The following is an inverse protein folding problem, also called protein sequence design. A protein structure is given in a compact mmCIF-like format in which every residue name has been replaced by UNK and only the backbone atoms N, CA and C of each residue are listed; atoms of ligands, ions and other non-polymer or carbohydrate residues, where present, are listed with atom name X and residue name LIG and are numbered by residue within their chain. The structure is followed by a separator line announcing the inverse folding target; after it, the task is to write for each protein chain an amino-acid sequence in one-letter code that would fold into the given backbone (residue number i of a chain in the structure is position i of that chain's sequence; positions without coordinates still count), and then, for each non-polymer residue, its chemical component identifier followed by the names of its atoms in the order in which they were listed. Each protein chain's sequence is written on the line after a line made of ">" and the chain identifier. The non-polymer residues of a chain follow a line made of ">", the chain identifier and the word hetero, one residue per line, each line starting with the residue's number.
data_IF_873375181359
#
_entry.id   IF_873375181359
#
_cell.length_a   1.000
_cell.length_b   1.000
_cell.length_c   1.000
_cell.angle_alpha   90.00
_cell.angle_beta   90.00
_cell.angle_gamma   90.00
#
_symmetry.space_group_name_H-M   'P 1'
#
loop_
_entity.id
_entity.type
_entity.pdbx_description
1 polymer ?
#
# COMPACT_ATOMS: atom_id res chain seq x y z
N UNK A 1 -0.94 -12.82 19.27
CA UNK A 1 -1.24 -12.64 17.95
C UNK A 1 -1.99 -12.81 17.17
N UNK A 2 -2.51 -11.61 16.20
CA UNK A 2 -3.45 -11.58 15.42
C UNK A 2 -3.03 -12.62 13.81
N UNK A 3 -3.84 -13.70 13.39
CA UNK A 3 -3.47 -15.23 12.43
C UNK A 3 -3.65 -14.10 11.27
N UNK A 4 -2.86 -14.20 10.30
CA UNK A 4 -3.36 -13.47 8.77
C UNK A 4 -5.04 -13.59 8.39
N UNK A 5 -5.61 -14.55 8.53
CA UNK A 5 -7.20 -14.57 8.49
C UNK A 5 -8.44 -13.85 9.08
N UNK A 6 -7.71 -13.40 10.03
CA UNK A 6 -8.19 -12.00 11.61
C UNK A 6 -8.56 -11.28 10.22
N UNK A 7 -7.05 -10.70 10.37
CA UNK A 7 -6.52 -9.22 9.40
C UNK A 7 -7.68 -9.14 8.42
N UNK A 8 -7.07 -10.26 7.58
CA UNK A 8 -8.15 -10.01 6.33
C UNK A 8 -9.76 -10.22 6.51
N UNK A 9 -9.91 -10.60 7.44
CA UNK A 9 -11.61 -10.80 8.25
C UNK A 9 -11.54 -9.20 8.22
N UNK A 10 -11.23 -8.70 9.22
CA UNK A 10 -11.21 -7.27 9.71
C UNK A 10 -11.00 -6.21 8.30
N UNK A 11 -10.45 -6.48 7.51
CA UNK A 11 -9.95 -5.75 6.19
C UNK A 11 -11.46 -5.68 5.54
N UNK A 12 -11.78 -7.12 5.32
CA UNK A 12 -13.22 -7.02 4.27
C UNK A 12 -14.64 -6.46 5.30
N UNK A 13 -14.47 -6.33 6.50
CA UNK A 13 -15.40 -5.53 7.80
C UNK A 13 -15.22 -3.90 7.11
N UNK A 14 -14.04 -3.33 6.83
CA UNK A 14 -14.44 -2.41 6.56
C UNK A 14 -14.16 -1.91 5.18
N UNK A 15 -14.01 -2.85 4.28
CA UNK A 15 -15.34 -2.63 2.65
C UNK A 15 -16.48 -2.59 3.14
N UNK A 16 -16.98 -3.42 3.79
CA UNK A 16 -18.48 -2.86 3.93
C UNK A 16 -18.95 -1.96 4.95
N UNK A 17 -18.57 -1.50 5.85
CA UNK A 17 -18.72 -0.32 6.69
C UNK A 17 -18.25 1.14 6.05
N UNK A 18 -17.37 0.97 4.95
CA UNK A 18 -16.91 2.02 4.42
C UNK A 18 -17.13 2.21 2.99
N UNK A 19 -18.09 0.96 2.64
CA UNK A 19 -18.36 1.17 1.42
C UNK A 19 -17.17 1.23 0.04
N UNK A 20 -16.04 0.76 0.67
CA UNK A 20 -15.19 0.24 -0.46
C UNK A 20 -15.24 0.22 -1.68
N UNK A 21 -14.62 0.63 -3.11
CA UNK A 21 -14.92 0.44 -4.13
C UNK A 21 -13.46 -0.77 -4.62
N UNK A 22 -12.85 -1.54 -3.36
CA UNK A 22 -12.11 -2.49 -3.50
C UNK A 22 -11.86 -3.40 -2.25
N UNK A 23 -11.26 -4.32 -2.19
CA UNK A 23 -11.27 -5.63 -1.18
C UNK A 23 -11.06 -5.31 0.07
N UNK A 24 -10.61 -3.92 0.52
CA UNK A 24 -10.90 -3.68 2.05
C UNK A 24 -9.32 -2.78 2.76
N UNK A 25 -9.52 -2.74 3.66
CA UNK A 25 -8.32 -1.65 4.25
C UNK A 25 -7.33 -2.31 5.25
N UNK A 26 -6.12 -2.30 5.73
CA UNK A 26 -5.40 -2.62 6.53
C UNK A 26 -4.78 -1.87 7.10
N UNK A 27 -4.66 -1.52 8.66
CA UNK A 27 -3.62 -0.85 9.38
C UNK A 27 -2.07 -1.11 8.82
N UNK A 28 -1.28 -0.25 8.82
CA UNK A 28 0.16 -0.21 9.10
C UNK A 28 0.85 -1.35 9.61
N UNK A 29 0.23 -1.58 11.15
CA UNK A 29 1.06 -2.89 11.65
C UNK A 29 -0.06 -4.07 11.04
N UNK A 30 -1.03 -4.03 10.72
CA UNK A 30 -1.66 -5.24 10.17
C UNK A 30 -0.96 -5.73 8.58
N UNK A 31 -0.88 -4.54 8.10
CA UNK A 31 0.18 -4.78 6.35
C UNK A 31 1.18 -5.72 7.13
N UNK A 32 2.18 -5.15 8.02
CA UNK A 32 3.63 -5.86 8.09
C UNK A 32 2.88 -7.16 8.50
N UNK A 33 2.31 -7.20 9.62
CA UNK A 33 1.97 -8.51 10.41
C UNK A 33 1.44 -9.98 9.14
N UNK A 34 0.90 -9.12 7.73
CA UNK A 34 0.26 -9.95 7.27
C UNK A 34 1.64 -10.51 5.79
N UNK A 35 2.09 -9.76 5.93
CA UNK A 35 3.61 -9.67 4.92
C UNK A 35 4.41 -10.70 5.66
N UNK A 36 4.53 -10.97 6.94
CA UNK A 36 5.38 -11.72 7.75
C UNK A 36 4.49 -13.30 7.67
N UNK A 37 2.94 -13.19 8.18
CA UNK A 37 2.55 -14.36 7.84
C UNK A 37 2.40 -15.47 6.66
N UNK A 38 2.41 -14.21 5.82
CA UNK A 38 1.88 -15.29 4.44
C UNK A 38 3.17 -14.37 3.29
N UNK A 39 3.95 -15.29 2.72
CA UNK A 39 4.78 -15.40 1.85
C UNK A 39 4.15 -14.84 0.43
N UNK A 40 3.29 -15.03 0.14
CA UNK A 40 2.31 -14.64 -0.86
C UNK A 40 1.87 -13.39 -1.24
N UNK A 41 1.76 -12.64 -0.03
CA UNK A 41 1.22 -11.70 0.18
C UNK A 41 2.49 -10.41 -0.11
N UNK A 42 2.20 -9.25 -0.95
CA UNK A 42 2.96 -8.65 -1.64
C UNK A 42 2.44 -7.14 -1.25
N UNK A 43 3.42 -6.44 -1.18
CA UNK A 43 3.63 -5.04 -1.16
C UNK A 43 3.80 -3.86 -2.64
N UNK A 44 2.31 -3.13 -2.80
CA UNK A 44 2.88 -2.29 -3.94
C UNK A 44 2.98 -1.01 -3.53
N UNK A 45 3.61 0.18 -3.68
CA UNK A 45 4.06 1.03 -3.51
C UNK A 45 3.97 1.97 -4.42
N UNK A 46 2.66 2.52 -4.63
CA UNK A 46 2.52 3.68 -6.01
C UNK A 46 2.94 4.87 -5.78
N UNK A 47 4.15 4.78 -4.87
CA UNK A 47 4.97 6.58 -4.82
C UNK A 47 5.74 6.09 -6.09
N UNK A 48 6.11 7.55 -6.42
CA UNK A 48 6.70 8.24 -7.45
C UNK A 48 8.54 7.33 -6.99
N UNK A 49 9.28 7.28 -8.22
CA UNK A 49 10.54 6.68 -7.77
C UNK A 49 11.52 7.60 -6.98
N UNK A 50 11.03 9.31 -7.39
CA UNK A 50 11.38 10.21 -6.49
C UNK A 50 11.34 10.04 -5.40
N UNK A 51 10.33 9.70 -4.87
CA UNK A 51 10.03 9.78 -3.19
C UNK A 51 10.67 8.48 -2.61
N UNK A 52 11.04 7.41 -3.40
CA UNK A 52 11.87 6.37 -3.01
C UNK A 52 13.07 6.40 -2.77
N UNK A 53 13.27 7.46 -4.02
CA UNK A 53 14.99 8.07 -3.54
C UNK A 53 15.23 9.04 -2.97
N UNK A 54 14.21 9.99 -2.10
CA UNK A 54 14.58 11.15 -1.10
C UNK A 54 13.84 10.94 -0.04
N UNK A 55 13.05 10.28 0.33
CA UNK A 55 12.10 9.81 1.62
C UNK A 55 12.34 8.52 2.27
N UNK A 56 12.73 7.77 1.27
CA UNK A 56 12.99 6.00 1.90
C UNK A 56 11.75 5.25 1.22
N UNK A 57 12.07 4.00 1.69
CA UNK A 57 11.19 3.14 1.48
C UNK A 57 10.88 1.59 2.60
N UNK A 58 9.22 1.15 2.80
CA UNK A 58 9.38 0.33 3.59
C UNK A 58 10.25 -0.84 3.79
N UNK A 59 10.93 -1.36 4.96
CA UNK A 59 11.17 -2.68 5.07
C UNK A 59 10.80 -4.28 5.15
N UNK A 60 10.06 -4.63 4.18
CA UNK A 60 9.50 -5.90 4.39
C UNK A 60 10.11 -7.01 3.81
N UNK A 61 9.38 -8.32 4.11
CA UNK A 61 10.43 -9.55 3.24
C UNK A 61 10.79 -9.53 2.19
N UNK A 62 12.31 -10.21 1.86
CA UNK A 62 12.46 -10.34 0.33
C UNK A 62 11.47 -10.68 -0.69
N UNK A 63 11.00 -10.37 -1.65
CA UNK A 63 10.37 -10.28 -2.65
C UNK A 63 8.51 -10.12 -2.69
N UNK A 64 8.28 -10.15 -1.81
CA UNK A 64 7.01 -9.16 -1.12
C UNK A 64 7.04 -7.42 -1.15
N UNK A 65 7.93 -6.59 -1.91
CA UNK A 65 7.86 -5.50 -2.22
C UNK A 65 8.16 -5.23 -3.48
N UNK A 66 7.31 -4.50 -4.46
CA UNK A 66 7.44 -3.92 -5.78
C UNK A 66 7.22 -2.24 -5.65
N UNK A 67 7.75 -1.80 -6.49
CA UNK A 67 7.46 -0.26 -6.87
C UNK A 67 6.27 0.15 -7.98
N UNK A 68 5.51 0.47 -8.24
CA UNK A 68 4.52 0.69 -9.72
C UNK A 68 4.20 1.81 -9.90
N UNK A 69 4.20 3.03 -9.84
CA UNK A 69 4.25 3.77 -10.00
C UNK A 69 2.79 4.39 -10.30
N UNK A 70 2.07 4.75 -9.63
CA UNK A 70 0.19 5.23 -10.04
C UNK A 70 0.70 7.04 -10.99
N UNK A 71 1.63 7.96 -10.25
CA UNK A 71 1.83 9.00 -11.14
C UNK A 71 3.30 9.39 -11.37
N UNK A 72 3.68 10.15 -11.96
CA UNK A 72 5.03 9.92 -12.59
C UNK A 72 5.41 11.56 -12.12
N UNK A 73 6.48 11.59 -11.69
CA UNK A 73 7.43 12.77 -11.15
C UNK A 73 8.34 13.22 -12.03
N UNK A 74 8.38 14.56 -12.65
CA UNK A 74 7.91 15.11 -12.34
C UNK A 74 6.63 15.74 -12.76
N UNK A 75 6.00 16.98 -11.94
CA UNK A 75 4.41 17.01 -12.76
C UNK A 75 3.18 16.33 -12.24
N UNK A 76 3.55 15.16 -11.77
CA UNK A 76 2.49 14.54 -11.35
C UNK A 76 1.51 13.31 -12.53
N UNK A 77 2.12 13.36 -13.55
CA UNK A 77 1.65 12.54 -14.95
C UNK A 77 1.08 11.32 -14.59
N UNK A 78 -0.40 10.71 -14.65
CA UNK A 78 -0.74 9.40 -14.78
C UNK A 78 -0.01 8.66 -15.09
N UNK A 79 0.17 7.29 -14.96
CA UNK A 79 1.33 6.16 -15.35
C UNK A 79 0.07 5.43 -16.05
N UNK A 80 0.30 5.41 -17.81
CA UNK A 80 -0.60 5.09 -18.39
C UNK A 80 -0.25 3.58 -18.24
N UNK A 81 0.93 2.99 -17.92
CA UNK A 81 0.97 1.50 -18.12
C UNK A 81 0.59 0.79 -16.40
N UNK A 82 -0.18 1.77 -15.65
CA UNK A 82 0.08 0.87 -14.66
C UNK A 82 -0.14 -0.40 -13.89
N UNK A 83 -1.49 -0.69 -14.99
CA UNK A 83 -1.70 -2.19 -15.35
C UNK A 83 -1.33 -3.17 -15.67
N UNK A 84 0.07 -2.73 -16.52
CA UNK A 84 0.61 -3.65 -17.41
C UNK A 84 1.93 -3.96 -16.02
N UNK A 85 2.43 -2.88 -16.08
CA UNK A 85 3.33 -3.01 -14.88
C UNK A 85 3.24 -3.54 -13.87
N UNK A 86 2.07 -3.48 -13.15
CA UNK A 86 1.49 -4.38 -12.12
C UNK A 86 1.15 -5.50 -12.49
N UNK A 87 0.91 -6.36 -13.47
CA UNK A 87 0.48 -7.86 -13.94
C UNK A 87 2.60 -8.09 -14.31
N UNK A 88 2.99 -7.57 -14.60
CA UNK A 88 4.83 -7.56 -14.83
C UNK A 88 4.97 -8.31 -13.29
N UNK A 89 4.75 -7.40 -12.54
CA UNK A 89 4.99 -7.39 -10.99
C UNK A 89 4.49 -9.18 -10.53
N UNK A 90 2.79 -8.87 -10.20
CA UNK A 90 2.22 -9.88 -9.74
C UNK A 90 1.37 -10.52 -11.01
N UNK A 91 1.58 -11.59 -11.45
CA UNK A 91 1.11 -11.88 -12.93
C UNK A 91 -0.28 -13.27 -12.07
N UNK A 92 -0.01 -13.06 -10.99
CA UNK A 92 -1.17 -14.32 -10.46
C UNK A 92 -2.34 -13.32 -9.31
N UNK A 93 -3.04 -13.18 -10.12
CA UNK A 93 -4.42 -12.21 -10.07
C UNK A 93 -5.22 -12.64 -8.33
N UNK A 94 -4.60 -14.19 -7.93
CA UNK A 94 -5.30 -14.10 -6.61
C UNK A 94 -4.53 -13.68 -5.45
N UNK A 95 -2.91 -13.12 -5.95
CA UNK A 95 -2.22 -12.72 -4.64
C UNK A 95 -2.92 -11.38 -4.22
N UNK A 96 -2.78 -11.36 -2.72
CA UNK A 96 -3.13 -10.69 -1.69
C UNK A 96 -2.41 -9.43 -2.18
N UNK A 97 -2.75 -8.43 -2.55
CA UNK A 97 -1.83 -7.05 -2.72
C UNK A 97 -2.27 -5.82 -1.59
N UNK A 98 -1.64 -5.09 -1.35
CA UNK A 98 -1.28 -4.04 -0.27
C UNK A 98 -0.81 -3.31 -0.85
N UNK A 99 -1.68 -1.84 -1.40
CA UNK A 99 -1.51 -0.43 -1.51
C UNK A 99 -0.46 0.47 -0.66
N UNK A 100 0.29 0.97 -1.25
CA UNK A 100 0.97 1.93 -0.02
C UNK A 100 1.19 3.05 -0.84
N UNK A 101 1.02 4.24 -0.26
CA UNK A 101 1.54 5.61 -0.87
C UNK A 101 1.85 6.70 0.13
N UNK A 102 1.88 8.07 -0.11
CA UNK A 102 2.66 8.71 1.33
C UNK A 102 1.56 9.26 2.11
N UNK A 103 0.19 8.86 1.79
CA UNK A 103 -1.01 9.61 3.20
C UNK A 103 -2.35 8.48 2.43
N UNK A 104 -2.35 7.52 1.67
CA UNK A 104 -3.36 6.60 1.40
C UNK A 104 -4.12 7.56 0.33
N UNK A 105 -3.98 8.28 -0.59
CA UNK A 105 -5.13 8.92 -1.71
C UNK A 105 -4.67 8.07 -3.32
N UNK A 106 -3.42 7.96 -3.13
CA UNK A 106 -3.34 7.41 -4.23
C UNK A 106 -3.50 5.91 -4.36
N UNK A 107 -2.76 5.39 -3.09
CA UNK A 107 -3.10 3.31 -2.80
C UNK A 107 -4.56 3.46 -2.60
N UNK A 108 -5.69 4.47 -2.68
CA UNK A 108 -7.03 4.10 -3.08
C UNK A 108 -7.30 4.03 -4.12
N UNK A 109 -6.49 4.58 -5.08
CA UNK A 109 -7.16 4.98 -6.22
C UNK A 109 -6.34 3.61 -7.55
N UNK A 110 -5.11 3.47 -6.71
CA UNK A 110 -4.71 2.18 -7.09
C UNK A 110 -5.40 0.64 -7.19
N UNK A 111 -5.78 0.30 -5.42
CA UNK A 111 -6.46 -0.54 -5.51
C UNK A 111 -7.22 -0.57 -5.67
N UNK A 112 -8.40 0.50 -6.16
CA UNK A 112 -9.54 0.32 -7.00
C UNK A 112 -9.82 -0.06 -8.41
N UNK A 113 -8.77 0.75 -8.86
CA UNK A 113 -7.92 0.15 -10.36
C UNK A 113 -7.83 -1.45 -10.51
N UNK A 114 -7.20 -2.04 -9.36
CA UNK A 114 -6.19 -3.51 -9.68
C UNK A 114 -7.32 -4.30 -9.02
N UNK A 115 -8.70 -4.16 -8.62
CA UNK A 115 -9.23 -4.55 -8.17
C UNK A 115 -10.68 -5.14 -9.24
N UNK A 116 -10.87 -3.88 -10.12
CA UNK A 116 -11.66 -3.80 -11.39
C UNK A 116 -10.42 -4.09 -12.43
N UNK A 117 -9.63 -4.95 -12.32
CA UNK A 117 -9.26 -5.32 -13.37
C UNK A 117 -8.93 -7.12 -12.52
N UNK A 118 -9.59 -7.46 -11.74
CA UNK A 118 -9.75 -8.71 -11.52
C UNK A 118 -8.23 -9.25 -10.17
N UNK A 119 -8.11 -8.23 -9.37
CA UNK A 119 -7.24 -8.18 -8.34
C UNK A 119 -8.09 -8.37 -7.14
N UNK A 120 -8.72 -9.42 -7.04
CA UNK A 120 -9.72 -9.26 -6.13
C UNK A 120 -9.27 -9.38 -4.67
N UNK A 121 -8.20 -9.75 -4.55
CA UNK A 121 -7.91 -9.14 -2.81
C UNK A 121 -6.31 -8.17 -3.08
N UNK A 122 -7.33 -6.58 -3.36
CA UNK A 122 -6.62 -5.67 -3.49
C UNK A 122 -7.04 -4.96 -2.54
N UNK A 123 -5.99 -4.35 -1.07
CA UNK A 123 -6.39 -3.34 -0.17
C UNK A 123 -5.57 -2.85 0.25
N UNK A 124 -6.51 -1.38 0.76
CA UNK A 124 -5.26 -0.33 0.75
C UNK A 124 -4.62 -0.18 2.36
N UNK A 125 -3.80 -0.09 2.15
CA UNK A 125 -2.78 0.61 3.21
C UNK A 125 -2.84 1.88 3.95
N UNK A 126 -4.06 1.74 5.51
CA UNK A 126 -4.44 3.20 5.76
C UNK A 126 -2.75 4.14 6.35
N UNK A 127 -3.00 5.39 6.24
CA UNK A 127 -2.21 6.27 6.53
C UNK A 127 -1.42 6.42 5.61
N UNK A 128 -0.54 5.61 5.02
CA UNK A 128 0.12 5.76 4.04
C UNK A 128 1.89 5.49 4.61
N UNK A 129 2.83 6.52 3.89
CA UNK A 129 4.29 5.77 4.59
C UNK A 129 4.88 6.78 5.75
N UNK A 130 4.08 7.81 4.83
CA UNK A 130 4.61 9.21 5.69
C UNK A 130 3.26 9.72 6.46
N UNK A 131 1.81 9.44 6.35
CA UNK A 131 0.80 9.98 7.02
C UNK A 131 0.32 10.99 6.76
N UNK A 132 -0.70 11.62 7.28
CA UNK A 132 -0.59 13.26 7.22
C UNK A 132 0.47 14.05 7.96
N UNK A 133 -0.24 15.59 7.55
CA UNK A 133 0.40 16.62 8.19
C UNK A 133 -0.16 16.73 9.40
N UNK A 134 0.86 17.23 10.41
CA UNK A 134 0.45 17.63 11.93
C UNK A 134 -0.27 18.98 11.57
N UNK A 135 -0.12 19.91 12.77
CA UNK A 135 -0.43 21.36 12.33
C UNK A 135 0.76 22.32 12.40
N UNK A 136 1.74 22.08 11.83
CA UNK A 136 2.71 22.94 11.85
C UNK A 136 2.89 22.25 10.05
N UNK A 137 2.71 21.06 9.81
CA UNK A 137 2.84 20.89 8.11
C UNK A 137 3.97 19.39 8.04
N UNK A 138 4.22 19.04 9.67
CA UNK A 138 5.21 18.33 9.33
C UNK A 138 4.36 16.73 9.13
N UNK A 139 5.21 16.02 8.10
CA UNK A 139 4.38 14.52 8.17
C UNK A 139 5.48 13.71 9.09
N UNK A 140 4.96 12.21 9.23
CA UNK A 140 5.94 11.07 10.42
C UNK A 140 5.01 11.83 11.55
N UNK A 141 4.49 12.55 12.04
CA UNK A 141 4.55 13.18 13.29
C UNK A 141 3.00 12.41 14.02
N UNK A 142 2.26 12.27 12.91
CA UNK A 142 0.49 11.88 13.80
C UNK A 142 -0.06 10.61 13.33
N UNK A 143 0.69 9.87 12.01
CA UNK A 143 0.14 8.45 11.31
C UNK A 143 0.97 8.06 10.36
N UNK A 144 1.36 7.06 10.07
CA UNK A 144 1.85 6.64 9.06
C UNK A 144 2.46 5.59 9.07
N UNK A 145 3.51 4.29 7.92
CA UNK A 145 4.32 4.05 8.28
C UNK A 145 5.48 4.00 9.50
N UNK A 146 5.82 5.26 9.25
CA UNK A 146 7.50 5.44 10.08
C UNK A 146 6.84 6.07 11.60
N UNK A 147 6.00 6.90 11.33
CA UNK A 147 4.95 6.69 12.87
C UNK A 147 5.00 6.16 13.44
N UNK A 148 4.62 5.04 12.59
CA UNK A 148 3.89 3.92 14.10
C UNK A 148 5.12 2.70 14.06
N UNK A 149 6.64 3.05 13.89
CA UNK A 149 7.81 2.82 13.94
C UNK A 149 8.02 1.20 13.33
N UNK A 150 7.29 1.14 12.66
CA UNK A 150 7.67 0.34 11.71
C UNK A 150 9.14 0.16 10.61
N UNK A 151 9.54 -0.94 10.64
CA UNK A 151 10.97 -1.19 10.00
C UNK A 151 10.63 -0.07 8.53
N UNK A 152 11.98 0.60 8.55
CA UNK A 152 11.86 1.38 6.68
C UNK A 152 13.16 1.71 6.52
N UNK A 153 13.38 2.01 5.62
CA UNK A 153 15.09 2.18 4.85
C UNK A 153 15.57 3.86 4.62
N UNK A 154 15.82 4.02 4.74
CA UNK A 154 16.12 6.14 4.21
C UNK A 154 16.82 5.83 2.73
N UNK A 155 16.70 6.97 2.14
CA UNK A 155 17.23 7.21 1.25
C UNK A 155 17.99 7.33 0.97
#
# INVERSE_FOLDING_TARGET
>A
MTSAKAILDQATQRRASGQLAYAGAVTPEEALALLNADANVRLIDVRTRAELDWVGRPQVPDGQYANVEWVRYPGGVPNEHFLEQLASQTPDKNTPLLFLCRSAARSKAAAKVAYEAGYTQSFDILEGFEGDKDSEGHRKHVSGWCFRNLPWLGA
#
